data_IF_364831453676
#
_entry.id   IF_364831453676
#
_cell.length_a   1.000
_cell.length_b   1.000
_cell.length_c   1.000
_cell.angle_alpha   90.00
_cell.angle_beta   90.00
_cell.angle_gamma   90.00
#
_symmetry.space_group_name_H-M   'P 1'
#
loop_
_entity.id
_entity.type
_entity.pdbx_description
1 polymer ?
#
# COMPACT_ATOMS: atom_id res chain seq x y z
N UNK A 1 20.92 -11.31 9.11
CA UNK A 1 19.45 -10.87 8.51
C UNK A 1 18.84 -11.20 7.86
N UNK A 2 18.04 -11.51 8.04
CA UNK A 2 16.97 -12.54 7.08
C UNK A 2 16.19 -11.42 6.42
N UNK A 3 16.11 -11.76 4.71
CA UNK A 3 15.60 -10.73 3.65
C UNK A 3 14.24 -11.80 4.12
N UNK A 4 13.43 -10.86 4.19
CA UNK A 4 12.37 -11.21 4.05
C UNK A 4 11.57 -10.56 2.89
N UNK A 5 11.37 -11.93 2.05
CA UNK A 5 10.77 -11.46 1.16
C UNK A 5 9.28 -10.91 0.92
N UNK A 6 9.14 -9.87 -0.25
CA UNK A 6 8.12 -9.31 -0.77
C UNK A 6 7.18 -10.22 -0.80
N UNK A 7 5.53 -10.20 -0.27
CA UNK A 7 4.64 -10.75 -0.87
C UNK A 7 3.61 -10.37 -1.70
N UNK A 8 3.68 -10.44 -3.02
CA UNK A 8 2.86 -10.15 -3.53
C UNK A 8 1.46 -10.78 -3.68
N UNK A 9 0.60 -10.13 -3.60
CA UNK A 9 -0.69 -9.48 -3.37
C UNK A 9 -1.70 -8.97 -4.70
N UNK A 10 -2.99 -9.70 -5.37
CA UNK A 10 -3.66 -9.46 -5.90
C UNK A 10 -4.23 -8.78 -5.52
N UNK A 11 -5.13 -8.45 -4.10
CA UNK A 11 -6.08 -8.22 -3.66
C UNK A 11 -5.76 -7.54 -1.86
N UNK A 12 -5.67 -6.93 -1.03
CA UNK A 12 -5.89 -6.80 -0.07
C UNK A 12 -7.38 -7.14 1.12
N UNK A 13 -8.77 -7.19 -0.19
CA UNK A 13 -9.90 -7.90 1.04
C UNK A 13 -9.79 -8.82 1.72
N UNK A 14 -8.38 -9.98 1.74
CA UNK A 14 -8.20 -11.12 3.02
C UNK A 14 -7.39 -10.88 3.80
N UNK A 15 -6.49 -10.00 3.82
CA UNK A 15 -5.02 -9.86 4.19
C UNK A 15 -5.27 -9.60 5.37
N UNK A 16 -5.09 -10.36 6.70
CA UNK A 16 -5.44 -10.02 7.96
C UNK A 16 -4.53 -9.00 8.73
N UNK A 17 -5.07 -7.99 9.03
CA UNK A 17 -4.21 -6.89 9.68
C UNK A 17 -4.84 -6.77 11.27
N UNK A 18 -5.48 -7.67 12.17
CA UNK A 18 -5.72 -7.92 13.60
C UNK A 18 -4.30 -7.69 14.09
N UNK A 19 -3.06 -7.96 14.19
CA UNK A 19 -2.23 -7.97 14.65
C UNK A 19 -1.26 -6.91 14.31
N UNK A 20 -1.13 -5.84 13.67
CA UNK A 20 -0.89 -4.57 13.34
C UNK A 20 -1.49 -3.58 14.35
N UNK A 21 -0.63 -2.87 14.52
CA UNK A 21 -1.21 -1.62 15.64
C UNK A 21 -1.69 -0.46 14.88
N UNK A 22 -1.39 0.30 13.68
CA UNK A 22 -2.15 0.99 13.11
C UNK A 22 -1.82 0.48 11.47
N UNK A 23 -2.93 0.03 10.89
CA UNK A 23 -2.37 -0.89 9.37
C UNK A 23 -2.97 0.28 8.79
N UNK A 24 -2.02 0.66 7.41
CA UNK A 24 -2.80 1.40 6.91
C UNK A 24 -1.97 1.15 5.04
N UNK A 25 -2.59 1.57 3.99
CA UNK A 25 -2.35 1.35 3.03
C UNK A 25 -1.72 2.36 1.73
N UNK A 26 -0.14 2.56 1.63
CA UNK A 26 0.14 3.71 1.27
C UNK A 26 -0.04 3.32 -0.63
N UNK A 27 -0.01 4.15 -1.25
CA UNK A 27 -0.09 3.59 -2.81
C UNK A 27 0.93 5.03 -3.06
N UNK A 28 1.75 4.36 -4.13
CA UNK A 28 2.65 5.20 -4.56
C UNK A 28 2.74 5.27 -6.78
N UNK A 29 2.88 5.88 -7.03
CA UNK A 29 3.02 6.02 -8.62
C UNK A 29 4.49 6.47 -8.81
N UNK A 30 5.07 4.99 -9.58
CA UNK A 30 6.24 5.04 -9.91
C UNK A 30 7.21 5.40 -8.86
N UNK A 31 7.47 4.60 -7.83
CA UNK A 31 8.97 4.63 -6.75
C UNK A 31 9.94 4.01 -7.21
N UNK A 32 10.80 4.72 -6.76
CA UNK A 32 11.80 4.06 -6.93
C UNK A 32 12.86 2.65 -7.30
N UNK A 33 11.68 1.72 -6.63
CA UNK A 33 12.52 0.52 -6.67
C UNK A 33 11.81 -0.43 -7.88
N UNK A 34 10.27 0.25 -7.90
CA UNK A 34 9.26 0.09 -9.08
C UNK A 34 8.74 0.81 -10.25
N UNK A 35 9.94 1.36 -11.10
CA UNK A 35 9.51 2.17 -12.17
C UNK A 35 8.41 2.10 -12.87
N UNK A 36 7.29 3.12 -12.98
CA UNK A 36 6.11 3.03 -14.26
C UNK A 36 5.05 1.74 -13.80
N UNK A 37 5.02 1.83 -11.95
CA UNK A 37 3.45 0.92 -11.98
C UNK A 37 3.22 1.87 -10.44
N UNK A 38 1.98 1.30 -10.55
CA UNK A 38 1.38 1.67 -9.01
C UNK A 38 1.79 0.32 -8.14
N UNK A 39 1.82 1.10 -7.27
CA UNK A 39 2.44 0.50 -5.87
C UNK A 39 1.29 0.42 -4.72
N UNK A 40 0.94 -0.42 -3.78
CA UNK A 40 0.13 -0.09 -3.02
C UNK A 40 1.02 -1.06 -1.80
N UNK A 41 1.74 -0.48 -0.59
CA UNK A 41 2.43 -0.84 0.33
C UNK A 41 1.16 -1.05 1.88
N UNK A 42 1.06 -2.40 2.05
CA UNK A 42 0.75 -2.18 3.39
C UNK A 42 2.04 -1.79 4.72
N UNK A 43 1.51 -0.92 5.68
CA UNK A 43 2.43 -0.47 6.53
C UNK A 43 1.17 -0.77 8.16
N UNK A 44 2.47 -1.05 9.20
CA UNK A 44 2.66 -1.00 10.41
C UNK A 44 2.84 0.51 11.10
N UNK A 45 1.76 1.34 11.08
CA UNK A 45 2.57 3.07 12.01
C UNK A 45 3.30 3.21 10.91
N UNK A 46 5.07 3.63 11.13
CA UNK A 46 6.06 4.14 10.22
C UNK A 46 6.62 3.37 9.33
N UNK A 47 6.42 2.23 9.34
CA UNK A 47 7.33 0.75 8.17
C UNK A 47 6.23 0.25 7.49
N UNK A 48 6.51 -0.27 6.58
CA UNK A 48 6.29 -1.16 5.73
C UNK A 48 6.40 -2.28 6.07
N UNK A 49 5.24 -3.24 5.74
CA UNK A 49 5.65 -4.51 5.64
C UNK A 49 6.11 -5.55 5.03
N UNK A 50 5.71 -6.79 4.36
CA UNK A 50 6.20 -6.99 3.34
C UNK A 50 5.28 -7.30 2.34
N UNK A 51 4.15 -6.91 2.60
CA UNK A 51 3.00 -7.20 1.93
C UNK A 51 2.76 -5.97 0.94
N UNK A 52 2.81 -6.66 -0.42
CA UNK A 52 2.93 -5.25 -1.50
C UNK A 52 1.91 -5.86 -2.78
N UNK A 53 1.10 -4.90 -3.58
CA UNK A 53 0.22 -5.25 -4.46
C UNK A 53 0.92 -3.69 -5.64
N UNK A 54 1.19 -4.71 -6.67
CA UNK A 54 1.01 -3.83 -7.91
C UNK A 54 0.55 -3.96 -9.06
N UNK A 55 0.04 -2.75 -9.45
CA UNK A 55 -1.24 -2.66 -10.63
C UNK A 55 -0.31 -1.86 -11.56
N UNK A 56 -1.06 -1.50 -13.10
CA UNK A 56 -0.80 -0.61 -14.27
C UNK A 56 -1.53 0.56 -13.67
N UNK A 57 -2.47 0.79 -13.34
CA UNK A 57 -3.53 1.66 -12.83
C UNK A 57 -4.23 1.81 -11.52
N UNK A 58 -3.86 3.40 -11.78
CA UNK A 58 -4.84 3.21 -10.18
C UNK A 58 -6.14 3.25 -9.66
N UNK A 59 -6.96 2.96 -10.85
CA UNK A 59 -7.94 2.62 -10.50
C UNK A 59 -8.26 0.49 -10.50
N UNK A 60 -7.13 -0.02 -11.03
CA UNK A 60 -7.08 -1.02 -10.38
C UNK A 60 -6.90 -1.75 -8.86
N UNK A 61 -6.15 -0.91 -8.51
CA UNK A 61 -5.43 -0.75 -6.79
C UNK A 61 -7.22 -0.24 -6.59
N UNK A 62 -7.55 0.61 -6.43
CA UNK A 62 -8.94 1.17 -5.77
C UNK A 62 -9.70 -0.30 -5.64
N UNK A 63 -9.88 -1.04 -7.11
CA UNK A 63 -11.00 -1.91 -7.00
C UNK A 63 -10.09 -3.55 -6.18
N UNK A 64 -9.01 -3.40 -5.57
CA UNK A 64 -8.49 -4.48 -4.88
C UNK A 64 -8.22 -3.90 -3.64
N UNK A 65 -8.65 -2.63 -2.96
CA UNK A 65 -9.12 -2.75 -1.56
C UNK A 65 -9.89 -3.03 -0.94
N UNK A 66 -9.71 -3.23 0.59
CA UNK A 66 -10.68 -4.19 1.42
C UNK A 66 -11.73 -2.44 1.29
N UNK A 67 -13.64 -2.95 1.39
CA UNK A 67 -13.89 -2.33 1.72
C UNK A 67 -14.58 -1.57 2.55
N UNK A 68 -13.31 -1.88 3.84
CA UNK A 68 -13.72 -0.91 5.41
C UNK A 68 -12.42 -0.37 5.32
N UNK A 69 -11.36 0.60 4.64
CA UNK A 69 -11.03 1.29 4.51
C UNK A 69 -11.41 2.78 4.42
N UNK A 70 -10.59 3.77 4.65
CA UNK A 70 -10.66 5.05 4.82
C UNK A 70 -10.04 5.87 3.84
N UNK A 71 -10.24 6.28 3.02
CA UNK A 71 -9.30 7.00 2.30
C UNK A 71 -9.14 8.44 2.84
N UNK A 72 -7.45 8.60 2.73
CA UNK A 72 -7.08 9.79 3.23
C UNK A 72 -6.18 10.76 2.11
N UNK A 73 -6.53 12.08 1.99
CA UNK A 73 -5.99 12.22 0.59
C UNK A 73 -4.19 12.36 1.31
N UNK A 74 -3.86 12.77 -0.20
CA UNK A 74 -1.88 13.24 -0.07
C UNK A 74 -1.59 14.50 0.99
N UNK A 75 -0.93 14.14 1.68
CA UNK A 75 -0.28 15.79 2.25
C UNK A 75 0.37 16.49 0.71
N UNK A 76 0.59 17.54 1.34
CA UNK A 76 2.20 18.29 0.43
C UNK A 76 3.34 18.12 0.84
N UNK A 77 3.31 17.48 2.09
CA UNK A 77 4.91 17.23 2.31
C UNK A 77 4.67 15.55 2.52
N UNK A 78 4.00 14.90 1.86
CA UNK A 78 4.34 13.27 1.43
C UNK A 78 5.26 13.27 0.51
N UNK A 79 6.30 12.36 0.17
CA UNK A 79 6.49 12.00 -0.81
C UNK A 79 6.36 12.09 -2.20
N UNK A 80 6.85 12.79 -3.27
CA UNK A 80 6.58 13.07 -4.44
C UNK A 80 5.80 11.75 -5.00
N UNK A 81 5.86 10.49 -5.06
CA UNK A 81 5.57 9.38 -5.33
C UNK A 81 4.47 9.12 -4.99
N UNK A 82 4.47 9.45 -3.36
CA UNK A 82 2.89 8.60 -2.96
C UNK A 82 1.71 9.14 -3.23
N UNK A 83 0.27 8.76 -3.94
CA UNK A 83 -0.58 9.17 -4.53
C UNK A 83 -1.83 9.65 -3.30
N UNK A 84 -2.10 8.34 -2.50
CA UNK A 84 -2.70 9.01 -0.94
C UNK A 84 -2.30 7.65 -0.05
N UNK A 85 -3.51 7.80 0.98
CA UNK A 85 -3.46 6.43 2.21
C UNK A 85 -4.53 6.42 1.80
N UNK A 86 -4.85 4.74 2.85
CA UNK A 86 -5.77 4.26 3.18
C UNK A 86 -6.00 3.64 4.97
N UNK A 87 -6.99 4.31 5.60
CA UNK A 87 -6.78 3.67 6.82
C UNK A 87 -7.74 2.38 7.50
N UNK A 88 -7.43 1.22 7.52
CA UNK A 88 -8.38 0.29 8.17
C UNK A 88 -9.35 1.14 9.47
#
# INVERSE_FOLDING_TARGET
MQVIENLLMDSFTNVDVSQLNIPMIVIYNSPKDIPGKYVARLYDVDQPTNITMIKETLAELHEALPPNVHHVPRNANDHPTIVETWLY
#
